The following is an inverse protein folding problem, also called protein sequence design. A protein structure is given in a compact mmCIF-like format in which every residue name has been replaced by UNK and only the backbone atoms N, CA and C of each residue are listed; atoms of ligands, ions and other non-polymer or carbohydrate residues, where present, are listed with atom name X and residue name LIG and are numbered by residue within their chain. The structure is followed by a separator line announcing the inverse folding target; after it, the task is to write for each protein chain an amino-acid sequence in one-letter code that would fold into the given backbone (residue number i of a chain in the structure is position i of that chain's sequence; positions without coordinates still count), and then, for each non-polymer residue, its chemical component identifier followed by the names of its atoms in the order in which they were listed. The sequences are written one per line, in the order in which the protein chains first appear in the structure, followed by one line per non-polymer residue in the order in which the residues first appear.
data_IF_927047550266
#
_entry.id   IF_927047550266
#
_cell.length_a   1.000
_cell.length_b   1.000
_cell.length_c   1.000
_cell.angle_alpha   90.00
_cell.angle_beta   90.00
_cell.angle_gamma   90.00
#
_symmetry.space_group_name_H-M   'P 1'
#
loop_
_entity.id
_entity.type
_entity.pdbx_description
1 polymer ?
#
# COMPACT_ATOMS: atom_id res chain seq x y z
N UNK A 1 -5.10 -18.81 -2.23
CA UNK A 1 -3.51 -18.09 -1.53
C UNK A 1 -3.67 -16.63 -1.71
N UNK A 2 -4.19 -15.76 -0.83
CA UNK A 2 -4.05 -14.33 -0.84
C UNK A 2 -2.10 -14.07 -0.26
N UNK A 3 -1.36 -13.45 -0.92
CA UNK A 3 -0.38 -13.04 -0.25
C UNK A 3 0.09 -11.61 0.59
N UNK A 4 -1.08 -11.06 0.04
CA UNK A 4 -1.09 -9.43 0.89
C UNK A 4 -2.12 -9.79 1.99
N UNK A 5 -2.08 -9.10 3.25
CA UNK A 5 -2.98 -9.25 4.17
C UNK A 5 -3.86 -8.58 4.00
N UNK A 6 -5.43 -8.86 4.09
CA UNK A 6 -6.71 -8.11 4.08
C UNK A 6 -6.65 -6.85 4.41
N UNK A 7 -6.04 -6.65 5.72
CA UNK A 7 -5.96 -5.67 6.21
C UNK A 7 -5.63 -4.19 5.57
N UNK A 8 -4.34 -4.49 4.88
CA UNK A 8 -3.57 -3.82 4.28
C UNK A 8 -3.91 -3.37 2.76
N UNK A 9 -4.91 -4.99 2.32
CA UNK A 9 -5.71 -4.45 1.13
C UNK A 9 -6.90 -3.57 1.74
N UNK A 10 -7.13 -3.42 2.48
CA UNK A 10 -8.38 -2.71 3.15
C UNK A 10 -8.02 -0.94 3.54
N UNK A 11 -7.01 -0.82 4.17
CA UNK A 11 -6.27 0.30 4.38
C UNK A 11 -5.45 1.17 3.07
N UNK A 12 -5.22 0.21 2.00
CA UNK A 12 -5.30 0.57 0.50
C UNK A 12 -6.20 1.08 -0.45
N UNK A 13 -7.89 0.53 0.35
CA UNK A 13 -8.59 1.20 -0.69
C UNK A 13 -9.75 2.05 -0.04
N UNK A 14 -9.22 2.41 1.26
CA UNK A 14 -9.86 3.34 1.98
C UNK A 14 -8.88 4.68 1.88
N UNK A 15 -7.41 4.52 0.90
CA UNK A 15 -6.93 5.70 0.70
C UNK A 15 -7.70 6.24 -0.85
N UNK A 16 -7.35 7.58 -0.63
CA UNK A 16 -7.77 8.88 -1.50
C UNK A 16 -7.33 8.40 -2.98
N UNK A 17 -7.69 9.04 -4.32
CA UNK A 17 -6.82 8.78 -5.58
C UNK A 17 -5.54 9.12 -5.28
N UNK A 18 -5.40 10.58 -4.73
CA UNK A 18 -4.38 11.04 -4.76
C UNK A 18 -3.23 10.27 -3.85
N UNK A 19 -3.63 9.88 -2.72
CA UNK A 19 -2.93 8.42 -1.96
C UNK A 19 -2.11 7.28 -2.94
N UNK A 20 -3.05 6.86 -3.30
CA UNK A 20 -2.69 5.84 -4.39
C UNK A 20 -1.88 6.36 -5.42
N UNK A 21 -2.06 7.11 -5.88
CA UNK A 21 -1.05 7.72 -7.21
C UNK A 21 0.48 8.18 -6.45
N UNK A 22 0.41 8.53 -5.31
CA UNK A 22 1.99 8.83 -4.46
C UNK A 22 2.38 7.24 -4.00
N UNK A 23 1.55 6.35 -3.36
CA UNK A 23 1.97 5.00 -3.63
C UNK A 23 2.71 4.57 -4.43
N UNK A 24 1.91 4.52 -6.16
CA UNK A 24 2.19 4.60 -7.60
C UNK A 24 3.97 4.89 -7.67
N UNK A 25 3.68 5.88 -7.75
CA UNK A 25 5.44 6.97 -7.82
C UNK A 25 6.31 6.53 -6.74
N UNK A 26 6.19 6.41 -5.58
CA UNK A 26 7.26 5.99 -4.75
C UNK A 26 7.57 4.37 -5.07
N UNK A 27 6.38 3.42 -5.51
CA UNK A 27 7.05 2.20 -5.95
C UNK A 27 7.92 2.46 -7.44
N UNK A 28 7.84 3.12 -8.15
CA UNK A 28 8.24 3.58 -9.25
C UNK A 28 9.29 4.07 -9.49
N UNK A 29 9.81 5.07 -8.29
CA UNK A 29 10.81 5.54 -7.89
C UNK A 29 12.02 4.94 -6.66
N UNK A 30 11.50 3.93 -5.81
CA UNK A 30 12.35 3.34 -5.06
C UNK A 30 12.50 2.04 -5.11
N UNK A 31 11.43 1.04 -6.07
CA UNK A 31 11.72 -0.19 -6.87
C UNK A 31 11.95 -0.33 -8.07
N UNK A 32 12.06 0.44 -8.65
CA UNK A 32 12.18 0.26 -10.32
C UNK A 32 11.22 -0.15 -11.26
N UNK A 33 10.22 -0.21 -10.42
CA UNK A 33 9.21 -1.03 -10.96
C UNK A 33 8.13 -0.16 -11.46
N UNK A 34 7.75 -0.20 -12.89
CA UNK A 34 6.80 0.03 -13.68
C UNK A 34 5.27 -0.30 -12.68
N UNK A 35 4.76 -0.08 -11.95
CA UNK A 35 3.98 -0.09 -10.75
C UNK A 35 2.74 0.04 -11.87
N UNK A 36 1.69 -0.45 -12.18
CA UNK A 36 0.46 -0.41 -12.67
C UNK A 36 -0.64 0.24 -12.12
N UNK A 37 -1.41 1.03 -12.39
CA UNK A 37 -2.35 1.61 -11.65
C UNK A 37 -3.17 1.03 -10.69
N UNK A 38 -2.85 -0.52 -11.06
CA UNK A 38 -3.59 -1.52 -10.08
C UNK A 38 -2.74 -2.21 -9.61
N UNK A 39 -1.26 -1.44 -9.15
CA UNK A 39 -0.27 -2.48 -8.59
C UNK A 39 -0.60 -3.64 -7.39
N UNK A 40 -1.15 -3.11 -6.57
CA UNK A 40 -1.41 -3.64 -4.94
C UNK A 40 -2.38 -4.75 -5.48
N UNK A 41 -3.53 -4.80 -6.65
CA UNK A 41 -4.23 -5.60 -7.17
C UNK A 41 -3.45 -6.97 -7.70
N UNK A 42 -2.17 -6.82 -8.51
CA UNK A 42 -1.13 -7.61 -8.92
C UNK A 42 -0.25 -8.55 -7.81
N UNK A 43 0.07 -7.50 -7.34
CA UNK A 43 -0.01 -8.76 -6.06
C UNK A 43 -0.58 -9.20 -5.02
N UNK A 44 -1.51 -8.89 -5.08
CA UNK A 44 -2.48 -10.15 -4.29
C UNK A 44 -3.22 -11.24 -5.44
N UNK A 45 -2.33 -11.57 -7.02
CA UNK A 45 -2.52 -12.22 -7.63
C UNK A 45 -1.01 -13.31 -7.55
N UNK A 46 -1.54 -14.56 -8.13
CA UNK A 46 0.01 -15.77 -7.72
C UNK A 46 0.94 -15.48 -8.87
N UNK A 47 1.05 -14.39 -9.82
CA UNK A 47 1.48 -14.09 -10.90
C UNK A 47 2.61 -12.73 -10.57
N UNK A 48 2.48 -12.06 -9.02
CA UNK A 48 2.65 -10.98 -8.82
C UNK A 48 3.12 -10.95 -7.63
N UNK A 49 3.80 -12.05 -6.72
CA UNK A 49 4.08 -12.25 -5.09
C UNK A 49 5.29 -11.51 -5.02
N UNK A 50 5.25 -10.37 -3.88
CA UNK A 50 6.34 -9.59 -3.52
C UNK A 50 7.36 -10.29 -3.17
N UNK A 51 8.18 -9.96 -2.98
CA UNK A 51 9.42 -10.19 -2.28
C UNK A 51 8.96 -9.66 -0.67
N UNK A 52 9.71 -10.42 0.29
CA UNK A 52 9.57 -10.09 1.50
C UNK A 52 10.12 -8.37 1.51
N UNK A 53 11.33 -7.97 1.01
CA UNK A 53 11.59 -6.47 1.33
C UNK A 53 10.52 -5.46 0.46
N UNK A 54 9.27 -6.20 -0.88
CA UNK A 54 8.74 -4.87 -1.34
C UNK A 54 7.33 -5.41 -0.31
N UNK A 55 7.09 -6.16 0.33
CA UNK A 55 6.08 -6.49 1.04
C UNK A 55 6.33 -5.65 2.08
N UNK A 56 7.50 -5.69 2.76
CA UNK A 56 7.50 -4.83 4.17
C UNK A 56 8.01 -2.94 4.05
N UNK A 57 8.27 -3.17 2.51
CA UNK A 57 8.07 -1.35 2.37
C UNK A 57 6.60 -0.92 1.73
N UNK A 58 5.99 -2.08 1.33
CA UNK A 58 4.58 -1.81 0.72
C UNK A 58 3.85 -1.31 1.98
N UNK A 59 3.99 -2.44 2.74
CA UNK A 59 3.41 -1.75 4.06
C UNK A 59 3.39 -0.63 5.18
N UNK A 60 5.01 -0.84 4.64
CA UNK A 60 4.96 0.77 5.74
C UNK A 60 4.59 1.86 4.89
N UNK A 61 4.72 2.05 3.61
CA UNK A 61 4.01 3.21 2.61
C UNK A 61 2.79 3.03 3.25
N UNK A 62 1.46 2.32 3.27
CA UNK A 62 0.30 1.95 2.97
C UNK A 62 -0.14 2.69 3.97
N UNK A 63 1.02 2.05 5.37
CA UNK A 63 0.42 2.80 6.62
C UNK A 63 0.51 4.64 6.97
N UNK A 64 1.86 4.54 6.46
CA UNK A 64 2.23 6.08 6.44
C UNK A 64 1.11 6.97 5.79
N UNK A 65 0.98 6.61 4.38
CA UNK A 65 -0.45 7.14 3.89
C UNK A 65 -2.31 6.74 4.57
N UNK A 66 -1.99 6.13 4.61
CA UNK A 66 -3.10 5.16 5.55
C UNK A 66 -3.54 6.73 6.93
N UNK A 67 -2.90 6.68 7.86
CA UNK A 67 -2.15 7.15 8.88
C UNK A 67 -2.39 9.06 8.74
N UNK A 68 -1.73 9.58 7.37
CA UNK A 68 -1.85 10.75 6.98
C UNK A 68 -3.28 11.04 6.05
N UNK A 69 -4.09 10.43 5.67
CA UNK A 69 -5.06 10.64 5.23
C UNK A 69 -6.69 10.00 5.84
N UNK A 70 -6.46 9.00 6.94
CA UNK A 70 -7.30 9.03 8.45
C UNK A 70 -6.12 9.34 9.35
N UNK A 71 -6.05 10.42 9.77
CA UNK A 71 -5.74 11.03 11.04
C UNK A 71 -6.69 10.04 11.84
N UNK A 72 -6.59 9.41 13.23
CA UNK A 72 -7.00 8.72 14.00
C UNK A 72 -7.60 10.13 14.76
N UNK A 73 -9.26 10.13 14.78
CA UNK A 73 -9.74 11.03 15.86
C UNK A 73 -8.93 11.37 16.95
N UNK A 74 -8.72 13.01 16.95
CA UNK A 74 -7.98 13.55 18.19
C UNK A 74 -8.74 13.42 19.60
N UNK A 75 -8.69 12.41 20.19
CA UNK A 75 -9.28 12.23 21.56
C UNK A 75 -9.04 10.59 21.64
N UNK A 76 -8.68 9.70 21.32
CA UNK A 76 -8.41 7.79 21.68
C UNK A 76 -6.64 8.35 21.81
N UNK A 77 -6.39 8.01 23.11
CA UNK A 77 -5.15 8.39 23.55
C UNK A 77 -4.92 6.52 23.60
N UNK A 78 -3.83 5.77 23.82
CA UNK A 78 -3.67 4.01 23.91
C UNK A 78 -3.52 4.02 25.32
#
# INVERSE_FOLDING_TARGET
MRFLDQELIDKYEKLPKSGKSILIQAANSELGYFAPTNWVNRMTTRKGQPTPAQYDWLKAKIEELYSYYNPLPEGVTP
#
